data_IF_399914545492
#
_entry.id   IF_399914545492
#
_cell.length_a   1.000
_cell.length_b   1.000
_cell.length_c   1.000
_cell.angle_alpha   90.00
_cell.angle_beta   90.00
_cell.angle_gamma   90.00
#
_symmetry.space_group_name_H-M   'P 1'
#
loop_
_entity.id
_entity.type
_entity.pdbx_description
1 polymer ?
#
# COMPACT_ATOMS: atom_id res chain seq x y z
N UNK A 1 -1.06 -15.81 -4.12
CA UNK A 1 0.44 -15.45 -4.52
C UNK A 1 0.78 -17.42 -5.06
N UNK A 2 2.07 -17.09 -5.28
CA UNK A 2 2.97 -18.47 -5.67
C UNK A 2 3.58 -18.78 -4.46
N UNK A 3 4.04 -20.10 -4.40
CA UNK A 3 4.81 -20.90 -3.77
C UNK A 3 6.77 -20.75 -4.09
N UNK A 4 7.38 -20.04 -3.93
CA UNK A 4 8.44 -20.78 -4.18
C UNK A 4 8.95 -21.91 -4.24
N UNK A 5 10.37 -22.01 -4.86
CA UNK A 5 11.15 -23.46 -4.68
C UNK A 5 11.46 -23.72 -3.08
N UNK A 6 11.55 -22.36 -2.29
CA UNK A 6 12.18 -21.85 -0.97
C UNK A 6 10.64 -22.22 0.00
N UNK A 7 9.57 -22.62 -0.62
CA UNK A 7 8.57 -22.91 0.50
C UNK A 7 8.20 -21.41 0.89
N UNK A 8 8.53 -20.87 0.83
CA UNK A 8 8.38 -19.11 1.08
C UNK A 8 6.89 -19.26 0.19
N UNK A 9 5.30 -18.67 0.84
CA UNK A 9 4.09 -18.14 0.17
C UNK A 9 4.55 -16.62 -0.01
N UNK A 10 4.51 -16.14 -1.49
CA UNK A 10 4.92 -14.65 -2.15
C UNK A 10 2.87 -14.32 -1.64
N UNK A 11 2.92 -12.76 -1.32
CA UNK A 11 1.71 -12.12 -1.18
C UNK A 11 1.42 -12.34 -2.66
N UNK A 12 -0.28 -12.20 -2.00
CA UNK A 12 -1.06 -11.94 -3.21
C UNK A 12 -1.93 -10.22 -3.24
N UNK A 13 -1.22 -9.65 -4.00
CA UNK A 13 -1.52 -8.02 -4.02
C UNK A 13 -3.20 -8.20 -3.93
N UNK A 14 -4.01 -9.40 -4.99
CA UNK A 14 -5.33 -8.80 -4.56
C UNK A 14 -6.46 -9.30 -3.68
N UNK A 15 -5.49 -10.31 -2.60
CA UNK A 15 -6.34 -10.47 -1.77
C UNK A 15 -5.60 -9.62 -0.49
N UNK A 16 -4.73 -8.93 -0.68
CA UNK A 16 -4.23 -7.95 0.37
C UNK A 16 -5.48 -6.83 -0.12
N UNK A 17 -5.40 -6.32 -1.35
CA UNK A 17 -6.16 -5.21 -1.47
C UNK A 17 -8.23 -5.71 -1.20
N UNK A 18 -8.14 -7.06 -1.11
CA UNK A 18 -9.89 -7.34 -0.31
C UNK A 18 -9.75 -7.24 0.83
N UNK A 19 -8.32 -7.94 1.47
CA UNK A 19 -8.38 -7.93 3.58
C UNK A 19 -8.25 -6.15 3.47
N UNK A 20 -7.84 -5.12 2.87
CA UNK A 20 -7.90 -3.99 3.56
C UNK A 20 -9.30 -3.13 3.40
N UNK A 21 -10.16 -3.66 2.61
CA UNK A 21 -11.54 -3.29 2.43
C UNK A 21 -12.33 -4.05 3.26
N UNK A 22 -11.89 -5.52 3.85
CA UNK A 22 -13.06 -6.04 4.45
C UNK A 22 -12.97 -6.11 5.90
N UNK A 23 -11.34 -5.62 6.21
CA UNK A 23 -11.54 -5.94 7.75
C UNK A 23 -11.82 -4.75 8.78
N UNK A 24 -11.98 -4.81 9.79
CA UNK A 24 -13.46 -4.02 10.40
C UNK A 24 -11.93 -3.00 11.39
N UNK A 25 -10.88 -3.00 11.18
CA UNK A 25 -10.04 -1.87 11.54
C UNK A 25 -9.77 -0.41 10.40
N UNK A 26 -9.94 0.60 10.62
CA UNK A 26 -9.62 1.51 9.33
C UNK A 26 -8.12 2.01 9.19
N UNK A 27 -7.89 1.19 7.65
CA UNK A 27 -6.57 1.40 7.05
C UNK A 27 -6.01 2.84 6.62
N UNK A 28 -5.47 3.60 7.36
CA UNK A 28 -4.70 4.50 6.39
C UNK A 28 -3.41 4.67 5.74
N UNK A 29 -3.43 5.22 4.58
CA UNK A 29 -2.47 5.21 4.07
C UNK A 29 -1.80 7.05 3.81
N UNK A 30 -0.44 7.06 4.44
CA UNK A 30 0.37 8.01 4.64
C UNK A 30 1.27 8.25 3.33
N UNK A 31 1.21 8.99 2.41
CA UNK A 31 1.82 9.92 1.15
C UNK A 31 2.52 10.60 1.48
N UNK A 32 4.46 10.85 1.19
CA UNK A 32 5.10 11.67 1.35
C UNK A 32 6.03 11.18 -0.24
N UNK A 33 5.85 12.47 -0.69
CA UNK A 33 6.82 12.17 -1.97
C UNK A 33 5.90 11.54 -2.71
N UNK A 34 6.27 10.51 -4.04
CA UNK A 34 5.77 9.85 -5.09
C UNK A 34 4.75 8.71 -4.65
N UNK A 35 3.69 8.69 -5.03
CA UNK A 35 2.70 7.29 -4.43
C UNK A 35 2.54 6.92 -6.15
N UNK A 36 3.24 6.48 -7.07
CA UNK A 36 3.16 5.98 -8.50
C UNK A 36 3.39 4.09 -8.39
N UNK A 37 1.96 4.07 -9.92
CA UNK A 37 2.33 2.60 -9.89
C UNK A 37 1.61 1.89 -8.86
N UNK A 38 2.35 0.47 -8.33
CA UNK A 38 1.34 -0.24 -7.21
C UNK A 38 0.77 0.50 -5.97
N UNK A 39 2.00 1.18 -5.55
CA UNK A 39 1.57 1.81 -4.47
C UNK A 39 0.54 3.17 -4.56
N UNK A 40 0.15 3.69 -6.39
CA UNK A 40 -0.83 4.52 -6.48
C UNK A 40 -2.28 3.59 -6.34
N UNK A 41 -2.00 2.22 -6.41
CA UNK A 41 -3.19 1.31 -6.46
C UNK A 41 -3.29 1.34 -4.93
N UNK A 42 -2.77 0.64 -4.10
CA UNK A 42 -2.88 0.24 -2.73
C UNK A 42 -3.32 1.41 -1.85
N UNK A 43 -2.85 3.05 -2.08
CA UNK A 43 -3.48 3.98 -1.18
C UNK A 43 -4.55 4.47 -2.06
N UNK A 44 -5.50 3.64 -3.49
CA UNK A 44 -6.44 3.43 -3.58
C UNK A 44 -7.27 3.11 -2.64
N UNK A 45 -7.18 2.45 -2.27
CA UNK A 45 -8.11 0.99 -1.64
C UNK A 45 -7.98 1.13 0.04
N UNK A 46 -7.32 2.28 0.11
CA UNK A 46 -7.41 2.43 2.03
C UNK A 46 -8.96 3.57 2.15
N UNK A 47 -8.80 3.33 3.00
CA UNK A 47 -9.68 3.90 3.66
C UNK A 47 -9.23 5.59 3.83
N UNK A 48 -8.47 6.36 4.04
CA UNK A 48 -7.89 7.51 4.14
C UNK A 48 -6.73 7.24 3.92
N UNK A 49 -6.17 8.38 2.72
CA UNK A 49 -4.85 9.13 2.34
C UNK A 49 -4.67 10.44 2.70
N UNK A 50 -3.58 10.59 3.68
CA UNK A 50 -3.10 11.88 4.40
C UNK A 50 -1.75 12.19 3.24
N UNK A 51 -1.65 12.95 2.62
CA UNK A 51 -0.81 13.77 1.58
C UNK A 51 0.25 14.85 2.28
N UNK A 52 1.03 14.46 2.52
CA UNK A 52 1.79 15.68 2.56
C UNK A 52 1.90 16.66 1.31
N UNK A 53 2.72 17.69 1.78
CA UNK A 53 2.67 19.11 0.55
C UNK A 53 3.42 18.56 -0.59
N UNK A 54 4.39 17.71 -0.35
CA UNK A 54 5.32 16.94 -1.51
C UNK A 54 4.90 16.01 -2.45
N UNK A 55 3.61 15.77 -1.72
CA UNK A 55 3.05 14.38 -1.84
C UNK A 55 2.85 14.34 -3.48
N UNK A 56 3.04 13.50 -4.17
CA UNK A 56 2.90 13.66 -5.98
C UNK A 56 2.09 12.08 -6.44
N UNK A 57 0.79 11.96 -6.86
CA UNK A 57 -0.15 11.00 -7.38
C UNK A 57 0.19 10.43 -8.75
N UNK A 58 0.84 9.62 -9.51
CA UNK A 58 1.00 9.12 -10.76
C UNK A 58 0.47 8.20 -11.41
N UNK A 59 -0.16 7.72 -12.44
CA UNK A 59 -0.34 6.34 -12.83
C UNK A 59 0.73 6.57 -13.73
N UNK A 60 1.72 5.70 -13.57
CA UNK A 60 2.82 5.59 -14.07
C UNK A 60 2.88 4.52 -15.90
N UNK A 61 2.44 4.87 -16.79
CA UNK A 61 3.75 4.09 -17.72
C UNK A 61 5.09 4.01 -17.02
N UNK A 62 6.34 3.72 -17.56
CA UNK A 62 7.13 2.50 -17.38
C UNK A 62 7.89 3.14 -15.98
N UNK A 63 7.94 3.74 -15.61
CA UNK A 63 9.37 4.80 -14.47
C UNK A 63 8.46 4.43 -13.80
N UNK A 64 9.49 3.54 -12.83
CA UNK A 64 9.54 2.81 -11.18
C UNK A 64 9.92 3.90 -10.38
N UNK A 65 8.64 3.14 -8.80
CA UNK A 65 9.24 4.01 -7.85
C UNK A 65 8.36 3.48 -6.99
N UNK A 66 8.56 2.47 -6.12
CA UNK A 66 7.94 1.85 -5.00
C UNK A 66 7.35 2.84 -3.88
N UNK A 67 6.58 2.26 -2.92
CA UNK A 67 5.54 2.98 -1.78
C UNK A 67 5.56 2.37 -0.50
N UNK A 68 6.38 3.26 0.44
CA UNK A 68 6.25 3.45 2.00
C UNK A 68 4.80 2.93 2.28
N UNK A 69 4.78 1.94 3.17
CA UNK A 69 3.43 1.45 4.13
C UNK A 69 3.82 1.80 5.83
N UNK A 70 3.51 2.59 6.02
CA UNK A 70 3.22 3.28 7.45
C UNK A 70 1.81 2.60 7.73
N UNK A 71 2.10 1.16 8.40
CA UNK A 71 0.75 1.37 9.17
C UNK A 71 1.03 1.53 11.22
N UNK A 72 0.36 2.33 11.29
CA UNK A 72 0.11 3.17 12.63
C UNK A 72 -0.40 1.94 13.57
N UNK A 73 0.51 0.91 13.56
CA UNK A 73 0.39 0.13 15.27
C UNK A 73 0.24 1.21 15.85
N UNK A 74 -0.87 1.11 17.04
CA UNK A 74 -0.88 2.18 17.93
C UNK A 74 -0.13 1.06 19.03
N UNK A 75 1.26 0.66 19.20
CA UNK A 75 2.15 0.60 20.81
C UNK A 75 1.99 1.87 20.67
N UNK A 76 1.13 1.29 22.16
CA UNK A 76 1.43 2.36 23.57
C UNK A 76 2.71 2.41 23.60
N UNK A 77 3.80 3.23 23.62
CA UNK A 77 4.58 4.49 23.98
C UNK A 77 4.98 5.67 24.18
#
# INVERSE_FOLDING_TARGET
GYVGHDQIPRLNVLDLQRLIRVIPKPVVAIVTGYAIGGGHVLQAVCDLTLAADNAQFGQTGPTAGSCLFYTSDSADD
#
